data_IF_098508358911
#
_entry.id   IF_098508358911
#
_cell.length_a   1.000
_cell.length_b   1.000
_cell.length_c   1.000
_cell.angle_alpha   90.00
_cell.angle_beta   90.00
_cell.angle_gamma   90.00
#
_symmetry.space_group_name_H-M   'P 1'
#
loop_
_entity.id
_entity.type
_entity.pdbx_description
1 polymer ?
#
# COMPACT_ATOMS: atom_id res chain seq x y z
N UNK A 1 4.71 20.92 -27.06
CA UNK A 1 4.51 19.47 -27.23
C UNK A 1 5.69 18.49 -26.05
N UNK A 2 5.33 18.57 -25.05
CA UNK A 2 5.84 17.91 -23.86
C UNK A 2 5.57 16.17 -24.08
N UNK A 3 6.31 15.32 -24.28
CA UNK A 3 5.96 13.97 -24.19
C UNK A 3 5.39 13.44 -23.10
N UNK A 4 4.49 12.43 -22.83
CA UNK A 4 3.78 11.75 -21.70
C UNK A 4 4.70 10.92 -21.13
N UNK A 5 5.29 11.14 -20.30
CA UNK A 5 6.39 9.82 -19.70
C UNK A 5 4.85 8.84 -19.20
N UNK A 6 4.79 7.84 -20.02
CA UNK A 6 3.70 7.02 -19.37
C UNK A 6 5.07 5.85 -18.32
N UNK A 7 4.24 6.66 -16.92
CA UNK A 7 5.03 5.33 -15.88
C UNK A 7 4.66 4.04 -15.99
N UNK A 8 5.25 3.12 -16.47
CA UNK A 8 4.99 1.76 -16.23
C UNK A 8 4.70 1.32 -14.63
N UNK A 9 3.64 0.43 -14.65
CA UNK A 9 3.64 0.05 -13.27
C UNK A 9 4.84 -1.07 -12.73
N UNK A 10 5.38 -0.97 -11.29
CA UNK A 10 6.17 -1.83 -10.97
C UNK A 10 6.00 -3.10 -11.99
N UNK A 11 7.05 -3.62 -11.35
CA UNK A 11 6.71 -5.32 -12.10
C UNK A 11 6.23 -6.26 -11.36
N UNK A 12 4.88 -6.55 -11.58
CA UNK A 12 4.45 -7.23 -11.41
C UNK A 12 4.85 -8.86 -10.92
N UNK A 13 4.89 -9.19 -9.85
CA UNK A 13 5.96 -10.63 -9.23
C UNK A 13 4.71 -11.43 -9.63
N UNK A 14 4.84 -12.19 -10.73
CA UNK A 14 3.69 -13.27 -10.25
C UNK A 14 4.29 -14.78 -10.74
N UNK A 15 4.38 -15.68 -9.69
CA UNK A 15 4.66 -16.91 -9.44
C UNK A 15 3.66 -17.67 -9.45
N UNK A 16 3.65 -18.86 -10.14
CA UNK A 16 2.91 -20.22 -10.32
C UNK A 16 3.48 -21.20 -8.79
N UNK A 17 3.15 -21.93 -8.04
CA UNK A 17 3.74 -22.35 -7.43
C UNK A 17 3.54 -23.73 -7.91
N UNK A 18 4.73 -24.12 -8.90
CA UNK A 18 4.48 -25.51 -9.13
C UNK A 18 5.83 -26.14 -9.28
N UNK A 19 6.06 -26.81 -8.34
CA UNK A 19 7.17 -27.97 -8.39
C UNK A 19 7.77 -28.60 -9.77
N UNK A 20 8.67 -28.55 -10.41
CA UNK A 20 9.38 -29.26 -11.70
C UNK A 20 9.58 -30.42 -11.37
N UNK A 21 8.47 -31.25 -11.30
CA UNK A 21 8.76 -32.82 -11.63
C UNK A 21 7.70 -33.76 -11.64
N UNK A 22 7.59 -34.01 -13.25
CA UNK A 22 6.47 -35.26 -13.34
C UNK A 22 5.39 -35.07 -13.89
N UNK A 23 5.06 -34.68 -15.40
CA UNK A 23 3.47 -35.50 -16.35
C UNK A 23 2.82 -35.32 -15.24
N UNK A 24 1.58 -34.86 -15.85
CA UNK A 24 0.13 -35.65 -16.56
C UNK A 24 -1.01 -34.64 -15.73
N UNK A 25 -2.00 -34.06 -15.99
CA UNK A 25 -3.62 -33.44 -15.38
C UNK A 25 -3.36 -33.91 -13.83
N UNK A 26 -3.29 -32.49 -13.02
CA UNK A 26 -4.19 -32.15 -11.74
C UNK A 26 -4.68 -30.79 -11.99
N UNK A 27 -6.23 -30.37 -11.66
CA UNK A 27 -6.42 -28.96 -11.50
C UNK A 27 -5.65 -27.88 -11.14
N UNK A 28 -5.68 -26.56 -11.77
CA UNK A 28 -4.64 -25.24 -11.32
C UNK A 28 -3.90 -25.87 -10.06
N UNK A 29 -2.94 -25.37 -10.00
CA UNK A 29 -2.04 -25.55 -8.89
C UNK A 29 -2.41 -24.15 -8.00
N UNK A 30 -2.23 -23.92 -6.74
CA UNK A 30 -2.33 -23.09 -6.13
C UNK A 30 -1.28 -21.85 -7.07
N UNK A 31 -1.92 -20.54 -6.97
CA UNK A 31 -0.71 -19.83 -7.19
C UNK A 31 -1.29 -18.53 -6.62
N UNK A 32 -0.05 -17.72 -5.74
CA UNK A 32 -0.05 -16.76 -5.12
C UNK A 32 0.62 -15.64 -5.39
N UNK A 33 0.58 -14.73 -6.00
CA UNK A 33 1.03 -13.41 -6.41
C UNK A 33 1.09 -12.24 -4.91
N UNK A 34 2.36 -12.06 -5.10
CA UNK A 34 2.26 -10.70 -4.47
C UNK A 34 2.99 -9.35 -5.24
N UNK A 35 2.75 -8.39 -4.87
CA UNK A 35 2.99 -6.92 -5.20
C UNK A 35 3.77 -6.52 -4.17
N UNK A 36 4.71 -5.71 -4.60
CA UNK A 36 5.43 -4.55 -4.28
C UNK A 36 5.83 -3.35 -4.76
N UNK A 37 5.08 -2.08 -4.12
CA UNK A 37 5.24 -0.58 -4.90
C UNK A 37 5.37 -0.09 -3.25
N UNK A 38 5.54 1.29 -3.83
CA UNK A 38 5.67 2.41 -3.21
C UNK A 38 4.57 3.68 -3.84
N UNK A 39 3.19 3.08 -3.54
CA UNK A 39 2.09 3.82 -4.86
C UNK A 39 2.25 5.11 -4.24
N UNK A 40 2.58 5.81 -5.39
CA UNK A 40 2.53 7.34 -5.30
C UNK A 40 0.79 7.94 -4.30
N UNK A 41 -0.32 7.58 -5.04
CA UNK A 41 -1.27 7.51 -4.05
C UNK A 41 -1.86 7.41 -3.10
N UNK A 42 -1.15 6.28 -2.55
CA UNK A 42 -0.96 5.63 -1.55
C UNK A 42 -0.30 6.35 -0.28
N UNK A 43 0.77 7.17 -0.95
CA UNK A 43 1.87 7.66 -0.13
C UNK A 43 1.01 9.47 0.00
N UNK A 44 0.11 10.10 -0.83
CA UNK A 44 -0.59 11.27 -0.92
C UNK A 44 -1.22 10.87 0.26
N UNK A 45 -2.73 9.75 0.03
CA UNK A 45 -3.38 9.77 0.89
C UNK A 45 -2.41 9.66 2.64
N UNK A 46 -1.51 9.25 2.84
CA UNK A 46 -0.71 8.72 4.24
C UNK A 46 -0.49 10.51 4.34
N UNK A 47 0.22 11.10 3.66
CA UNK A 47 0.88 12.50 3.77
C UNK A 47 -0.64 13.46 4.23
N UNK A 48 -1.85 13.31 3.92
CA UNK A 48 -2.55 13.81 4.34
C UNK A 48 -3.62 13.50 5.43
N UNK A 49 -2.72 12.00 6.32
CA UNK A 49 -3.92 11.69 6.92
C UNK A 49 -3.18 11.99 7.87
N UNK A 50 -2.00 12.46 7.83
CA UNK A 50 -0.64 13.03 9.17
C UNK A 50 -1.39 14.55 8.74
N UNK A 51 -0.88 15.23 7.90
CA UNK A 51 -1.20 16.71 7.23
C UNK A 51 -2.43 17.30 8.24
N UNK A 52 -3.74 16.57 7.69
CA UNK A 52 -5.20 16.99 8.73
C UNK A 52 -5.78 16.54 9.65
N UNK A 53 -4.37 15.86 10.48
CA UNK A 53 -4.33 15.17 11.50
C UNK A 53 -5.49 14.03 11.72
N UNK A 54 -5.76 13.11 11.11
CA UNK A 54 -6.94 11.81 11.23
C UNK A 54 -5.90 11.42 11.73
N UNK A 55 -6.59 10.53 12.65
CA UNK A 55 -6.09 8.94 13.64
C UNK A 55 -6.03 7.82 12.72
N UNK A 56 -7.47 7.57 12.90
CA UNK A 56 -7.45 6.14 11.78
C UNK A 56 -6.63 6.43 10.55
N UNK A 57 -5.94 5.03 10.21
CA UNK A 57 -5.65 3.75 11.40
C UNK A 57 -5.06 3.87 12.41
N UNK A 58 -5.30 3.92 13.77
CA UNK A 58 -4.92 4.54 15.11
C UNK A 58 -3.16 3.56 15.36
N UNK A 59 -3.57 2.30 14.82
CA UNK A 59 -1.75 1.58 14.86
C UNK A 59 -1.15 1.67 14.07
N UNK A 60 -1.29 2.58 12.64
CA UNK A 60 -0.76 2.70 11.18
C UNK A 60 0.40 3.94 11.94
N UNK A 61 1.61 3.92 11.62
CA UNK A 61 2.87 5.11 11.93
C UNK A 61 2.76 6.20 10.99
N UNK A 62 2.91 7.29 11.80
CA UNK A 62 2.95 8.79 10.88
C UNK A 62 4.28 7.84 10.01
N UNK A 63 4.11 8.81 8.86
CA UNK A 63 5.39 8.92 7.61
C UNK A 63 6.35 9.89 8.03
N UNK A 64 7.77 9.13 8.16
CA UNK A 64 9.31 10.32 8.34
C UNK A 64 9.10 11.34 7.61
N UNK A 65 9.59 12.66 8.22
CA UNK A 65 10.27 13.98 7.51
C UNK A 65 8.84 14.44 6.94
N UNK A 66 7.59 14.30 7.99
CA UNK A 66 6.93 14.89 7.93
C UNK A 66 6.27 15.74 9.24
N UNK A 67 6.41 17.05 8.92
CA UNK A 67 6.09 18.47 10.11
C UNK A 67 4.39 18.48 9.94
N UNK A 68 3.79 17.71 10.68
CA UNK A 68 2.21 18.27 10.73
C UNK A 68 2.09 18.69 12.19
N UNK A 69 1.35 20.04 11.77
CA UNK A 69 0.73 21.22 12.68
C UNK A 69 -0.83 20.69 12.36
N UNK A 70 -1.45 19.87 12.54
CA UNK A 70 -3.39 19.71 12.26
C UNK A 70 -3.99 20.90 12.95
N UNK A 71 -4.39 21.36 11.85
CA UNK A 71 -5.51 22.82 12.12
C UNK A 71 -7.00 22.26 13.41
N UNK A 72 -6.99 23.26 14.04
CA UNK A 72 -7.99 22.89 14.98
C UNK A 72 -9.33 22.88 14.48
N UNK A 73 -9.96 22.33 14.91
CA UNK A 73 -11.43 21.54 14.42
C UNK A 73 -12.87 21.47 15.07
N UNK A 74 -13.60 21.52 15.57
CA UNK A 74 -14.78 20.83 16.30
C UNK A 74 -14.68 19.75 15.99
N UNK A 75 -14.72 18.87 17.26
CA UNK A 75 -15.37 17.37 16.99
C UNK A 75 -15.73 16.83 16.04
N UNK A 76 -17.21 17.45 15.81
CA UNK A 76 -18.04 16.71 14.43
C UNK A 76 -17.12 17.22 13.18
N UNK A 77 -16.69 18.02 13.02
CA UNK A 77 -16.15 18.36 12.03
C UNK A 77 -14.82 17.43 11.58
N UNK A 78 -14.02 17.03 12.76
CA UNK A 78 -12.94 15.53 12.53
C UNK A 78 -13.32 14.81 12.14
N UNK A 79 -14.66 14.50 12.86
CA UNK A 79 -15.12 13.00 13.00
C UNK A 79 -15.61 12.89 11.52
N UNK A 80 -16.13 14.25 10.87
CA UNK A 80 -16.72 13.92 9.39
C UNK A 80 -15.22 13.59 8.37
N UNK A 81 -14.41 15.15 8.59
CA UNK A 81 -12.98 14.40 7.80
C UNK A 81 -12.54 13.55 8.05
N UNK A 82 -12.43 12.19 9.48
CA UNK A 82 -11.94 11.26 9.18
C UNK A 82 -12.81 10.37 8.88
N UNK A 83 -14.11 10.10 8.78
CA UNK A 83 -15.09 9.22 7.65
C UNK A 83 -15.17 9.20 6.38
N UNK A 84 -14.61 10.46 5.52
CA UNK A 84 -14.10 11.01 4.01
C UNK A 84 -12.76 10.51 3.83
N UNK A 85 -11.57 10.72 4.86
CA UNK A 85 -10.43 10.21 4.37
C UNK A 85 -10.06 8.65 4.54
N UNK A 86 -11.05 8.21 5.60
CA UNK A 86 -11.06 6.60 5.56
C UNK A 86 -12.02 6.13 4.54
N UNK A 87 -12.69 6.79 3.35
CA UNK A 87 -13.21 6.10 2.01
C UNK A 87 -12.63 6.35 1.52
N UNK A 88 -11.89 7.63 1.25
CA UNK A 88 -10.83 7.79 0.20
C UNK A 88 -9.67 6.59 -0.02
N UNK A 89 -9.03 6.52 1.92
CA UNK A 89 -7.99 5.67 1.78
C UNK A 89 -8.10 4.27 1.20
N UNK A 90 -9.83 3.17 1.63
CA UNK A 90 -9.90 2.60 0.91
C UNK A 90 -10.23 2.54 -0.65
N UNK A 91 -10.80 3.27 -1.28
CA UNK A 91 -10.72 3.52 -2.59
C UNK A 91 -9.61 3.53 -2.92
N UNK A 92 -8.24 4.21 -2.27
CA UNK A 92 -7.27 4.48 -2.76
C UNK A 92 -6.66 2.98 -3.27
N UNK A 93 -6.32 2.56 -1.69
CA UNK A 93 -5.42 0.78 -1.38
C UNK A 93 -6.16 0.03 -2.01
N UNK A 94 -7.39 -0.25 -1.94
CA UNK A 94 -8.04 -1.24 -3.27
C UNK A 94 -9.22 -1.00 -3.32
N UNK A 95 -8.73 -0.22 -4.89
CA UNK A 95 -9.85 0.21 -5.70
C UNK A 95 -11.12 -0.64 -6.13
N UNK A 96 -10.65 -1.61 -6.22
CA UNK A 96 -11.21 -2.94 -6.68
C UNK A 96 -12.48 -3.46 -5.88
N UNK A 97 -12.32 -3.82 -4.46
CA UNK A 97 -13.10 -4.35 -3.34
C UNK A 97 -13.51 -2.77 -2.95
N UNK A 98 -13.09 -1.68 -2.90
CA UNK A 98 -14.17 -0.20 -2.65
C UNK A 98 -14.55 0.55 -4.22
N UNK A 99 -15.33 0.08 -4.73
CA UNK A 99 -15.45 0.97 -5.89
C UNK A 99 -16.30 2.05 -4.95
N UNK A 100 -16.42 3.36 -5.69
CA UNK A 100 -17.22 4.22 -5.90
C UNK A 100 -18.62 4.18 -6.09
N UNK A 101 -19.76 4.37 -5.59
CA UNK A 101 -20.99 4.13 -6.13
C UNK A 101 -21.54 5.55 -7.22
N UNK A 102 -20.69 6.51 -7.08
CA UNK A 102 -20.86 7.77 -7.88
C UNK A 102 -19.80 8.10 -8.91
N UNK A 103 -19.55 8.86 -9.92
CA UNK A 103 -18.33 9.54 -10.16
C UNK A 103 -17.66 9.69 -9.66
N UNK A 104 -16.17 9.89 -10.28
CA UNK A 104 -14.94 10.38 -9.45
C UNK A 104 -14.32 11.88 -10.19
N UNK A 105 -13.84 12.64 -10.14
CA UNK A 105 -13.33 13.58 -10.37
C UNK A 105 -12.26 13.77 -9.49
N UNK A 106 -10.64 14.05 -10.49
CA UNK A 106 -9.49 14.78 -9.83
C UNK A 106 -10.00 15.84 -8.99
N UNK A 107 -9.01 16.35 -8.11
CA UNK A 107 -9.05 16.97 -7.29
C UNK A 107 -7.67 17.43 -7.28
N UNK A 108 -7.97 19.46 -7.94
CA UNK A 108 -7.15 20.44 -8.34
C UNK A 108 -5.72 20.13 -7.57
N UNK A 109 -4.63 19.78 -8.44
CA UNK A 109 -3.26 20.45 -7.47
C UNK A 109 -2.84 19.17 -7.28
N UNK A 110 -3.43 17.56 -7.50
CA UNK A 110 -3.14 16.74 -7.34
C UNK A 110 -2.61 15.74 -8.36
N UNK A 111 -2.76 16.35 -9.18
CA UNK A 111 -2.18 15.92 -10.69
C UNK A 111 -3.35 15.13 -11.06
N UNK A 112 -3.23 13.33 -11.09
CA UNK A 112 -3.64 12.12 -11.18
C UNK A 112 -3.94 11.71 -10.01
N UNK A 113 -3.32 11.72 -8.83
CA UNK A 113 -3.07 10.90 -7.70
C UNK A 113 -3.94 10.92 -6.58
N UNK A 114 -5.11 12.00 -6.43
CA UNK A 114 -6.35 12.11 -5.77
C UNK A 114 -7.31 12.10 -6.73
N UNK A 115 -8.33 11.31 -6.49
CA UNK A 115 -9.79 11.27 -7.34
C UNK A 115 -10.77 11.39 -6.02
N UNK A 116 -11.92 11.99 -5.69
CA UNK A 116 -12.74 11.98 -5.49
C UNK A 116 -13.94 11.15 -5.51
N UNK A 117 -14.96 10.94 -5.27
CA UNK A 117 -16.77 10.92 -5.52
C UNK A 117 -16.87 12.24 -5.14
N UNK A 118 -17.88 12.51 -6.98
CA UNK A 118 -18.32 14.28 -6.94
C UNK A 118 -19.68 14.36 -5.68
N UNK A 119 -19.85 13.01 -4.91
CA UNK A 119 -20.49 13.66 -3.75
C UNK A 119 -20.30 13.61 -2.82
N UNK A 120 -20.35 13.99 -1.60
CA UNK A 120 -20.16 13.63 0.14
C UNK A 120 -18.24 13.72 0.45
N UNK A 121 -18.04 14.91 -0.36
CA UNK A 121 -16.07 14.55 0.33
C UNK A 121 -15.63 15.91 0.44
N UNK A 122 -16.84 16.85 0.00
CA UNK A 122 -16.65 18.62 0.08
C UNK A 122 -15.56 18.86 1.31
N UNK A 123 -15.86 18.63 2.46
CA UNK A 123 -14.77 18.76 3.50
C UNK A 123 -13.25 18.33 3.47
N UNK A 124 -12.94 17.22 3.17
CA UNK A 124 -12.26 16.15 2.88
C UNK A 124 -11.19 17.02 1.25
N UNK A 125 -12.40 17.27 0.48
CA UNK A 125 -11.71 17.81 -0.40
C UNK A 125 -11.51 19.36 -0.40
N UNK A 126 -11.50 20.34 0.62
CA UNK A 126 -11.19 21.87 1.00
C UNK A 126 -10.42 21.14 1.91
N UNK A 127 -10.44 20.59 2.73
CA UNK A 127 -9.09 20.64 3.58
C UNK A 127 -7.67 20.23 2.99
N UNK A 128 -7.95 18.83 2.13
CA UNK A 128 -6.54 18.43 1.81
C UNK A 128 -5.80 19.83 0.68
N UNK A 129 -6.79 20.69 -0.42
CA UNK A 129 -6.36 21.27 -1.46
C UNK A 129 -5.21 21.61 -1.01
N UNK A 130 -4.97 22.32 0.07
CA UNK A 130 -3.79 23.25 0.62
C UNK A 130 -2.71 22.67 0.71
N UNK A 131 -2.90 21.58 1.01
CA UNK A 131 -1.43 20.40 1.10
C UNK A 131 -1.09 19.52 -0.35
N UNK A 132 -1.79 19.84 -1.60
CA UNK A 132 -1.55 19.00 -2.89
C UNK A 132 -0.41 19.33 -3.30
N UNK A 133 0.48 20.35 -3.08
CA UNK A 133 1.76 20.70 -3.83
C UNK A 133 3.10 20.20 -2.99
N UNK A 134 2.95 20.27 -1.46
CA UNK A 134 3.94 19.22 -1.07
C UNK A 134 3.40 17.75 -0.99
N UNK A 135 2.09 17.46 -1.24
CA UNK A 135 1.54 15.90 -0.91
C UNK A 135 2.52 15.23 -2.30
N UNK A 136 1.81 16.01 -3.29
CA UNK A 136 2.65 15.18 -4.65
C UNK A 136 4.06 15.02 -4.49
N UNK A 137 4.78 16.24 -4.01
CA UNK A 137 6.38 16.30 -4.33
C UNK A 137 6.60 15.18 -3.07
N UNK A 138 6.35 14.96 -1.85
CA UNK A 138 6.90 14.01 -0.92
C UNK A 138 6.47 12.73 -1.68
N UNK A 139 5.39 12.28 -2.42
CA UNK A 139 5.05 11.07 -2.90
C UNK A 139 6.06 10.96 -4.07
N UNK A 140 6.30 11.53 -4.86
CA UNK A 140 7.57 11.84 -6.12
C UNK A 140 8.90 11.15 -5.62
N UNK A 141 9.10 12.24 -4.45
CA UNK A 141 10.28 11.61 -3.70
C UNK A 141 10.36 10.24 -3.16
N UNK A 142 9.51 9.72 -2.55
CA UNK A 142 9.37 8.39 -2.10
C UNK A 142 9.56 7.57 -3.46
N UNK A 143 8.65 7.30 -3.81
CA UNK A 143 8.92 6.72 -5.19
C UNK A 143 9.69 6.59 -5.97
N UNK A 144 10.71 8.02 -5.99
CA UNK A 144 12.38 7.88 -6.60
C UNK A 144 13.11 7.24 -5.45
N UNK A 145 13.06 7.31 -4.29
CA UNK A 145 13.74 6.51 -3.22
C UNK A 145 13.62 5.33 -3.30
N UNK A 146 12.23 4.59 -3.09
CA UNK A 146 11.58 3.50 -3.48
C UNK A 146 12.34 2.92 -5.12
N UNK A 147 12.63 3.22 -6.31
CA UNK A 147 12.98 2.75 -7.26
C UNK A 147 14.14 2.91 -7.64
N UNK A 148 14.80 3.83 -6.98
CA UNK A 148 16.70 4.07 -6.43
C UNK A 148 17.52 2.54 -5.87
N UNK A 149 16.02 1.65 -4.63
CA UNK A 149 16.57 0.64 -4.01
C UNK A 149 16.10 -0.53 -4.61
N UNK A 150 14.84 -0.61 -5.47
CA UNK A 150 13.85 -1.71 -6.00
C UNK A 150 14.72 -2.62 -7.02
N UNK A 151 15.93 -2.24 -7.62
CA UNK A 151 16.34 -2.42 -9.11
C UNK A 151 17.57 -3.93 -8.05
N UNK A 152 17.95 -3.85 -7.30
CA UNK A 152 18.86 -4.73 -6.40
C UNK A 152 18.20 -5.67 -4.80
N UNK A 153 17.07 -5.02 -4.75
CA UNK A 153 16.33 -5.44 -3.75
C UNK A 153 15.08 -6.45 -3.62
N UNK A 154 14.44 -6.72 -5.08
CA UNK A 154 13.07 -7.05 -5.46
C UNK A 154 13.93 -8.84 -5.57
N UNK A 155 14.40 -9.63 -5.65
CA UNK A 155 14.57 -10.86 -5.82
C UNK A 155 15.15 -11.32 -4.11
N UNK A 156 15.37 -10.74 -3.35
CA UNK A 156 15.55 -10.92 -1.88
C UNK A 156 14.24 -10.94 -1.39
N UNK A 157 13.29 -9.97 -1.58
CA UNK A 157 12.10 -10.24 -0.90
C UNK A 157 11.56 -11.09 -1.13
N UNK A 158 11.01 -11.41 -2.35
CA UNK A 158 10.61 -12.45 -3.23
C UNK A 158 10.94 -13.95 -2.35
N UNK A 159 12.05 -14.07 -1.91
CA UNK A 159 12.77 -15.50 -1.39
C UNK A 159 12.82 -15.72 0.36
N UNK A 160 11.90 -13.76 1.07
CA UNK A 160 11.62 -13.89 1.67
C UNK A 160 9.83 -14.90 2.09
N UNK A 161 9.20 -13.87 1.07
CA UNK A 161 7.61 -14.75 0.69
C UNK A 161 7.65 -16.03 0.65
N UNK A 162 8.20 -16.20 -0.18
CA UNK A 162 8.49 -18.04 -0.79
C UNK A 162 8.81 -18.93 0.15
N UNK A 163 10.24 -18.64 1.36
CA UNK A 163 10.51 -19.18 2.36
C UNK A 163 9.82 -19.03 3.34
N UNK A 164 8.82 -18.40 3.66
CA UNK A 164 7.82 -17.79 4.43
C UNK A 164 6.58 -19.01 4.29
N UNK A 165 6.05 -19.22 3.03
CA UNK A 165 5.18 -20.04 2.52
C UNK A 165 5.28 -21.21 3.10
N UNK A 166 7.16 -21.54 2.32
CA UNK A 166 6.95 -22.91 2.38
C UNK A 166 7.11 -23.58 3.88
N UNK A 167 7.41 -22.31 4.40
CA UNK A 167 7.70 -23.08 6.35
C UNK A 167 6.56 -23.06 6.72
N UNK A 168 5.21 -21.87 6.55
CA UNK A 168 3.52 -22.53 6.80
C UNK A 168 3.32 -23.85 5.99
N UNK A 169 2.95 -24.29 4.84
CA UNK A 169 2.88 -25.49 4.49
C UNK A 169 3.48 -26.51 5.00
N UNK A 170 4.50 -26.41 5.55
CA UNK A 170 5.78 -27.85 6.36
C UNK A 170 4.65 -27.64 7.50
N UNK A 171 4.15 -26.64 8.77
CA UNK A 171 3.99 -26.90 9.62
C UNK A 171 2.45 -27.59 9.75
N UNK A 172 1.54 -26.81 8.54
CA UNK A 172 0.18 -27.16 8.21
C UNK A 172 0.05 -28.55 7.42
N UNK A 173 1.14 -29.12 6.89
CA UNK A 173 0.99 -30.38 5.89
C UNK A 173 -0.22 -30.21 4.95
N UNK A 174 -0.12 -29.02 4.46
CA UNK A 174 -1.11 -28.72 3.27
C UNK A 174 -0.44 -27.83 3.27
N UNK A 175 -0.89 -28.06 1.28
CA UNK A 175 -0.28 -26.78 0.17
C UNK A 175 -1.99 -25.12 1.04
N UNK A 176 -1.12 -24.12 0.55
CA UNK A 176 -1.64 -22.92 0.93
C UNK A 176 -2.73 -22.86 -0.45
N UNK A 177 -3.98 -22.40 -0.08
CA UNK A 177 -4.92 -21.84 -0.85
C UNK A 177 -4.25 -20.17 -1.42
N UNK A 178 -4.80 -20.42 -2.73
CA UNK A 178 -4.12 -18.97 -3.58
C UNK A 178 -4.91 -18.23 -3.29
N UNK A 179 -3.63 -16.80 -2.98
CA UNK A 179 -4.06 -15.73 -2.52
C UNK A 179 -3.35 -14.15 -3.31
N UNK A 180 -4.12 -13.76 -3.30
CA UNK A 180 -2.95 -11.85 -3.73
C UNK A 180 -2.60 -11.13 -2.51
N UNK A 181 -1.12 -10.42 -2.34
CA UNK A 181 -1.01 -9.74 -1.36
C UNK A 181 -0.21 -8.24 -1.90
N UNK A 182 -1.37 -7.92 -1.80
CA UNK A 182 0.04 -6.32 -2.21
C UNK A 182 0.84 -5.17 -0.92
N UNK A 183 1.69 -5.10 -1.69
CA UNK A 183 2.77 -4.64 -0.73
C UNK A 183 3.17 -3.44 -0.72
N UNK A 184 2.94 -2.11 0.34
CA UNK A 184 3.13 -0.85 -0.43
C UNK A 184 4.55 -0.42 0.76
N UNK A 185 5.66 -0.37 0.30
CA UNK A 185 6.79 0.08 0.75
C UNK A 185 7.00 1.68 1.45
N UNK A 186 6.99 2.10 2.56
CA UNK A 186 6.42 3.08 3.20
C UNK A 186 7.53 3.55 4.15
N UNK A 187 7.94 4.96 4.29
CA UNK A 187 8.96 5.22 4.56
C UNK A 187 8.04 5.77 6.46
N UNK A 188 7.49 5.01 6.94
CA UNK A 188 6.96 4.51 8.65
C UNK A 188 8.02 5.32 9.41
N UNK A 189 7.83 6.13 10.38
CA UNK A 189 8.43 6.49 12.05
C UNK A 189 8.70 5.27 12.51
N UNK A 190 7.92 4.02 12.47
CA UNK A 190 8.29 2.98 13.15
C UNK A 190 8.93 1.82 12.24
N UNK A 191 9.54 0.75 12.63
CA UNK A 191 9.79 -0.35 11.86
C UNK A 191 8.72 -2.01 12.07
N UNK A 192 8.31 -2.02 11.04
CA UNK A 192 7.41 -3.17 11.22
C UNK A 192 6.53 -3.38 9.78
N UNK A 193 5.14 -3.98 10.15
CA UNK A 193 3.96 -4.51 8.96
C UNK A 193 2.94 -4.34 9.57
N UNK A 194 2.38 -3.91 9.09
CA UNK A 194 0.70 -3.04 9.33
C UNK A 194 -0.38 -3.38 8.13
N UNK A 195 -1.72 -4.00 8.19
CA UNK A 195 -2.74 -4.22 7.56
C UNK A 195 -3.15 -2.69 7.05
N UNK A 196 -3.21 -2.74 5.67
CA UNK A 196 -3.90 -1.29 5.47
C UNK A 196 -5.29 -1.43 4.13
N UNK A 197 -5.49 -2.87 4.27
CA UNK A 197 -6.14 -3.11 3.38
C UNK A 197 -6.67 -4.61 3.80
N UNK A 198 -7.71 -5.06 3.01
CA UNK A 198 -7.77 -6.71 3.42
C UNK A 198 -6.77 -7.33 2.53
N UNK A 199 -5.94 -7.22 1.87
CA UNK A 199 -5.05 -7.41 0.72
C UNK A 199 -3.96 -6.92 0.59
N UNK A 200 -3.53 -5.83 1.10
CA UNK A 200 -2.53 -4.77 0.96
C UNK A 200 -1.90 -4.56 2.63
N UNK A 201 -0.81 -5.00 2.66
CA UNK A 201 -0.13 -4.21 3.77
C UNK A 201 0.86 -2.99 3.42
N UNK A 202 1.18 -2.59 4.65
CA UNK A 202 2.32 -1.37 4.66
C UNK A 202 3.41 -1.83 5.66
N UNK A 203 4.67 -2.22 4.91
CA UNK A 203 6.21 -2.10 5.06
C UNK A 203 7.35 -1.26 5.58
N UNK A 204 7.49 -1.20 6.16
CA UNK A 204 8.62 0.26 6.20
C UNK A 204 9.98 -0.37 5.40
N UNK A 205 10.53 0.51 4.61
CA UNK A 205 11.54 0.61 3.92
C UNK A 205 13.08 0.06 4.79
N UNK A 206 12.99 1.04 5.96
CA UNK A 206 14.06 -0.12 6.73
C UNK A 206 13.95 -1.18 7.24
N UNK A 207 12.29 -1.85 7.26
CA UNK A 207 12.22 -2.79 7.76
C UNK A 207 12.66 -3.68 6.41
N UNK A 208 11.97 -3.65 5.06
CA UNK A 208 12.80 -4.37 4.20
C UNK A 208 13.67 -4.58 3.28
N UNK A 209 14.68 -3.65 4.54
CA UNK A 209 16.41 -3.45 3.30
C UNK A 209 17.06 -4.81 4.41
N UNK A 210 15.88 -5.62 5.67
CA UNK A 210 17.02 -6.07 6.62
C UNK A 210 15.89 -7.51 5.93
N UNK A 211 17.13 -8.84 5.61
CA UNK A 211 16.43 -9.80 5.57
C UNK A 211 16.05 -10.62 6.60
N UNK A 212 16.75 -10.40 7.70
CA UNK A 212 16.10 -11.67 8.29
C UNK A 212 14.81 -11.05 9.46
N UNK A 213 15.22 -9.87 9.74
CA UNK A 213 13.88 -9.09 10.44
C UNK A 213 12.63 -9.26 9.79
N UNK A 214 13.05 -9.11 7.98
CA UNK A 214 11.54 -9.12 7.49
C UNK A 214 11.01 -10.31 7.28
N UNK A 215 11.75 -11.72 7.45
CA UNK A 215 11.23 -12.79 7.11
C UNK A 215 10.54 -12.91 8.36
N UNK A 216 10.98 -12.94 9.12
CA UNK A 216 10.41 -12.76 10.85
C UNK A 216 9.19 -12.30 10.48
N UNK A 217 8.84 -10.58 10.26
CA UNK A 217 7.69 -10.19 10.33
C UNK A 217 6.80 -10.54 9.54
N UNK A 218 7.17 -10.93 8.16
CA UNK A 218 6.11 -11.62 7.03
C UNK A 218 5.29 -13.19 7.65
N UNK A 219 6.14 -13.76 8.25
CA UNK A 219 5.45 -15.01 8.45
C UNK A 219 4.29 -15.19 8.95
N UNK A 220 3.94 -14.61 10.27
CA UNK A 220 2.40 -14.42 10.47
C UNK A 220 1.52 -13.80 9.86
N UNK A 221 2.14 -12.98 8.71
CA UNK A 221 1.09 -12.42 7.34
C UNK A 221 1.03 -13.35 6.81
N UNK A 222 1.65 -14.51 6.34
CA UNK A 222 1.06 -15.42 5.31
C UNK A 222 0.79 -16.10 6.39
N UNK A 223 0.97 -17.15 7.49
CA UNK A 223 0.21 -17.74 8.26
C UNK A 223 -1.44 -17.16 8.31
N UNK A 224 -1.86 -15.70 8.15
CA UNK A 224 -3.16 -15.26 8.26
C UNK A 224 -3.59 -15.86 7.09
N UNK A 225 -2.89 -15.77 5.78
CA UNK A 225 -3.89 -15.46 4.22
C UNK A 225 -3.59 -16.92 3.55
N UNK A 226 -2.72 -18.00 4.37
CA UNK A 226 -2.12 -19.14 3.36
C UNK A 226 -2.93 -20.29 3.46
#
# INVERSE_FOLDING_TARGET
MPGASRTLPAPAVRVTGGSKLGAMNAAGAPEWVVREDASAPTVVALYLRQALGVRSPDELPHLRGIDATPPDRSADEQHELERQWRAYFAMTVEPLAHPSPVPLDLVAGFDTLVALPTEGFDLLEREMRPHAARAVAFARDVQARYAARSDSAGAVAYRAYAGALAQHERRIGRRAHSFELNVQVLPLSQRGVWWIGSLTIAVTDGLRSDIAAFDAAIAPIIAEIA
#
